data_IF_677535990131
#
_entry.id   IF_677535990131
#
_cell.length_a   1.000
_cell.length_b   1.000
_cell.length_c   1.000
_cell.angle_alpha   90.00
_cell.angle_beta   90.00
_cell.angle_gamma   90.00
#
_symmetry.space_group_name_H-M   'P 1'
#
loop_
_entity.id
_entity.type
_entity.pdbx_description
1 polymer ?
#
# COMPACT_ATOMS: atom_id res chain seq x y z
N UNK A 1 -15.85 -7.15 29.75
CA UNK A 1 -14.09 -6.79 28.83
C UNK A 1 -14.36 -5.22 28.69
N UNK A 2 -13.22 -4.53 28.88
CA UNK A 2 -12.73 -3.31 28.44
C UNK A 2 -12.45 -3.17 27.28
N UNK A 3 -13.01 -2.53 26.35
CA UNK A 3 -12.27 -2.53 25.05
C UNK A 3 -11.13 -1.70 25.10
N UNK A 4 -9.86 -2.52 25.07
CA UNK A 4 -8.41 -1.89 24.83
C UNK A 4 -8.71 -0.42 23.49
N UNK A 5 -8.81 0.80 24.51
CA UNK A 5 -9.06 2.06 23.28
C UNK A 5 -7.28 2.32 22.19
N UNK A 6 -7.89 1.73 20.77
CA UNK A 6 -7.09 1.77 20.11
C UNK A 6 -5.86 3.27 20.38
N UNK A 7 -4.91 2.93 20.07
CA UNK A 7 -4.05 4.43 20.42
C UNK A 7 -4.05 5.27 18.32
N UNK A 8 -4.79 6.38 18.18
CA UNK A 8 -4.56 6.64 17.23
C UNK A 8 -3.07 7.34 17.25
N UNK A 9 -2.72 8.17 17.85
CA UNK A 9 -1.27 8.52 17.91
C UNK A 9 -0.44 8.30 17.09
N UNK A 10 -0.43 6.38 17.62
CA UNK A 10 0.27 5.66 17.32
C UNK A 10 -0.20 5.21 15.73
N UNK A 11 -1.15 4.92 16.09
CA UNK A 11 -1.73 4.56 14.09
C UNK A 11 -1.06 5.50 13.69
N UNK A 12 -1.55 6.59 13.83
CA UNK A 12 -0.86 8.24 12.65
C UNK A 12 0.13 7.75 12.26
N UNK A 13 1.29 7.75 13.29
CA UNK A 13 2.47 7.53 13.36
C UNK A 13 2.91 6.80 12.61
N UNK A 14 2.71 5.53 12.92
CA UNK A 14 3.26 4.16 12.11
C UNK A 14 2.42 4.09 10.72
N UNK A 15 1.89 4.51 11.12
CA UNK A 15 0.62 4.68 9.44
C UNK A 15 1.24 5.83 8.40
N UNK A 16 2.12 6.98 8.71
CA UNK A 16 2.91 8.19 8.20
C UNK A 16 4.61 6.87 7.54
N UNK A 17 4.96 6.31 8.90
CA UNK A 17 6.17 5.81 8.21
C UNK A 17 5.97 4.46 6.72
N UNK A 18 4.44 3.39 7.40
CA UNK A 18 4.40 2.90 6.45
C UNK A 18 4.04 3.31 5.13
N UNK A 19 3.13 4.37 4.99
CA UNK A 19 2.85 4.98 3.67
C UNK A 19 3.97 5.71 3.45
N UNK A 20 4.58 6.28 3.77
CA UNK A 20 6.04 6.63 3.63
C UNK A 20 7.21 5.72 2.61
N UNK A 21 7.33 4.07 2.88
CA UNK A 21 7.83 3.18 2.44
C UNK A 21 7.06 2.78 1.18
N UNK A 22 5.48 2.79 1.16
CA UNK A 22 4.76 2.46 0.30
C UNK A 22 5.08 3.21 -1.04
N UNK A 23 4.77 4.64 -0.84
CA UNK A 23 5.16 5.81 -2.05
C UNK A 23 6.68 5.95 -2.48
N UNK A 24 7.89 5.17 -1.69
CA UNK A 24 8.76 5.66 -2.33
C UNK A 24 9.19 4.06 -3.05
N UNK A 25 8.41 2.91 -2.84
CA UNK A 25 8.55 2.04 -3.14
C UNK A 25 7.87 1.81 -4.64
N UNK A 26 6.11 2.26 -4.58
CA UNK A 26 5.41 2.61 -5.51
C UNK A 26 6.00 3.62 -6.58
N UNK A 27 6.80 4.92 -6.39
CA UNK A 27 7.64 5.78 -7.23
C UNK A 27 8.71 5.00 -7.81
N UNK A 28 9.42 4.26 -7.12
CA UNK A 28 10.98 3.42 -7.89
C UNK A 28 10.25 2.38 -8.63
N UNK A 29 9.16 1.55 -8.74
CA UNK A 29 8.34 0.66 -9.16
C UNK A 29 7.66 1.00 -10.62
N UNK A 30 7.06 2.37 -10.14
CA UNK A 30 5.48 2.54 -11.47
C UNK A 30 6.59 3.99 -12.08
N UNK A 31 7.10 4.35 -11.56
CA UNK A 31 8.08 6.06 -11.81
C UNK A 31 9.50 5.73 -12.16
N UNK A 32 10.06 4.94 -12.43
CA UNK A 32 11.10 4.54 -12.61
C UNK A 32 11.28 3.34 -13.41
N UNK A 33 11.10 2.16 -12.89
CA UNK A 33 11.04 0.48 -13.49
C UNK A 33 10.09 0.32 -14.97
N UNK A 34 8.79 0.89 -14.76
CA UNK A 34 7.47 0.43 -15.04
C UNK A 34 7.26 1.47 -15.74
N UNK A 35 7.91 2.68 -15.75
CA UNK A 35 7.51 4.20 -16.69
C UNK A 35 7.71 4.32 -17.88
N UNK A 36 7.94 3.28 -18.87
CA UNK A 36 8.02 2.96 -20.43
C UNK A 36 6.96 2.08 -20.56
N UNK A 37 6.72 1.35 -19.98
CA UNK A 37 5.54 0.31 -19.76
C UNK A 37 4.10 0.56 -19.52
N UNK A 38 3.92 1.35 -19.07
CA UNK A 38 3.18 2.64 -18.71
C UNK A 38 2.57 3.34 -19.47
N UNK A 39 3.60 4.04 -20.22
CA UNK A 39 3.49 5.03 -21.53
C UNK A 39 3.32 4.48 -22.46
N UNK A 40 3.69 3.13 -22.86
CA UNK A 40 2.80 2.37 -23.59
C UNK A 40 1.49 1.77 -23.94
N UNK A 41 1.20 1.24 -22.65
CA UNK A 41 -0.20 1.15 -22.09
C UNK A 41 -0.97 2.20 -22.19
N UNK A 42 -0.80 3.21 -21.83
CA UNK A 42 -1.62 4.56 -22.00
C UNK A 42 -2.00 5.11 -23.59
N UNK A 43 -0.91 4.87 -24.41
CA UNK A 43 -1.28 4.91 -25.71
C UNK A 43 -1.85 4.03 -25.99
N UNK A 44 -1.73 2.85 -25.84
CA UNK A 44 -2.69 1.78 -26.21
C UNK A 44 -4.25 1.70 -25.96
N UNK A 45 -4.87 2.60 -25.00
CA UNK A 45 -5.57 3.02 -24.32
C UNK A 45 -6.28 4.39 -25.26
N UNK A 46 -5.27 4.71 -25.93
CA UNK A 46 -6.08 6.40 -26.76
C UNK A 46 -5.75 7.55 -25.68
N UNK A 47 -5.10 6.85 -24.30
CA UNK A 47 -4.72 8.22 -23.51
C UNK A 47 -3.72 8.52 -23.85
N UNK A 48 -3.47 9.84 -23.46
CA UNK A 48 -1.70 10.79 -23.27
C UNK A 48 -1.13 10.63 -21.80
N UNK A 49 0.65 10.24 -22.09
CA UNK A 49 1.30 9.72 -21.37
C UNK A 49 0.66 10.79 -19.91
N UNK A 50 0.98 9.92 -18.42
CA UNK A 50 0.65 10.96 -17.41
C UNK A 50 1.69 12.04 -16.97
N UNK A 51 3.29 11.61 -17.66
CA UNK A 51 4.20 12.51 -17.27
C UNK A 51 4.30 13.72 -18.18
N UNK A 52 4.63 14.77 -17.88
CA UNK A 52 4.44 15.71 -18.89
C UNK A 52 2.93 16.14 -19.18
N UNK A 53 1.87 15.89 -18.80
CA UNK A 53 0.31 16.08 -18.97
C UNK A 53 -0.18 17.20 -18.04
N UNK A 54 -0.92 18.25 -18.32
CA UNK A 54 -1.52 19.01 -17.61
C UNK A 54 -1.83 18.28 -15.87
N UNK A 55 -2.50 16.92 -15.87
CA UNK A 55 -3.04 16.03 -14.57
C UNK A 55 -1.84 15.58 -13.98
N UNK A 56 -0.26 15.44 -14.65
CA UNK A 56 0.20 15.04 -13.84
C UNK A 56 0.27 15.43 -12.23
N UNK A 57 0.20 16.30 -12.00
CA UNK A 57 0.03 16.77 -10.55
C UNK A 57 -0.40 16.06 -10.08
N UNK A 58 -1.81 16.40 -10.27
CA UNK A 58 -3.14 15.90 -9.65
C UNK A 58 -3.20 14.38 -9.25
N UNK A 59 -2.16 13.25 -10.46
CA UNK A 59 -2.30 11.88 -10.21
C UNK A 59 -0.93 11.97 -9.11
N UNK A 60 -0.06 12.51 -9.05
CA UNK A 60 1.34 12.45 -8.09
C UNK A 60 0.75 12.57 -6.67
N UNK A 61 -0.16 13.40 -6.73
CA UNK A 61 -0.97 14.36 -5.30
C UNK A 61 -1.87 13.07 -4.46
N UNK A 62 -2.43 12.31 -5.85
CA UNK A 62 -3.63 10.92 -5.35
C UNK A 62 -3.24 10.12 -4.98
N UNK A 63 -1.80 9.89 -5.69
CA UNK A 63 -1.14 8.56 -5.45
C UNK A 63 -0.30 8.43 -3.85
N UNK A 64 0.30 9.59 -3.33
CA UNK A 64 1.06 10.15 -2.90
C UNK A 64 0.28 9.61 -0.90
N UNK A 65 -1.39 10.64 -1.58
CA UNK A 65 -2.40 10.50 -0.31
C UNK A 65 -2.97 8.63 -0.40
N UNK A 66 -3.14 8.27 -1.54
CA UNK A 66 -3.71 6.81 -1.78
C UNK A 66 -2.13 5.58 -0.57
N UNK A 67 -0.76 5.84 -0.75
CA UNK A 67 -0.09 5.53 -0.64
C UNK A 67 0.36 5.68 1.34
N UNK A 68 -0.04 6.80 1.59
CA UNK A 68 -0.48 6.91 3.30
C UNK A 68 -1.85 6.61 3.73
N UNK A 69 -2.74 6.61 2.90
CA UNK A 69 -3.76 6.02 3.78
C UNK A 69 -4.18 4.25 3.68
N UNK A 70 -3.25 3.81 2.91
CA UNK A 70 -2.80 2.13 2.93
C UNK A 70 -1.92 1.75 4.05
N UNK A 71 -0.93 2.55 4.03
CA UNK A 71 -0.04 2.97 5.96
C UNK A 71 -0.90 2.75 6.93
N UNK A 72 -1.56 3.79 7.11
CA UNK A 72 -2.59 3.82 8.22
C UNK A 72 -3.66 3.02 7.76
N UNK A 73 -4.20 2.81 7.15
CA UNK A 73 -5.10 1.53 7.30
C UNK A 73 -4.74 0.40 7.55
N UNK A 74 -3.04 -0.17 7.20
CA UNK A 74 -1.92 -1.86 7.41
C UNK A 74 -2.43 -1.19 9.29
N UNK A 75 -1.60 -0.20 9.54
CA UNK A 75 -1.36 -0.26 11.21
C UNK A 75 -2.76 -0.11 12.04
N UNK A 76 -3.45 0.72 11.45
CA UNK A 76 -5.04 0.62 12.50
C UNK A 76 -5.36 -0.80 12.43
N UNK A 77 -5.78 -1.63 11.20
CA UNK A 77 -5.65 -3.20 11.47
C UNK A 77 -4.91 -3.96 11.97
N UNK A 78 -3.82 -3.75 12.15
CA UNK A 78 -2.46 -4.25 13.17
C UNK A 78 -3.33 -3.91 14.67
N UNK A 79 -3.46 -2.83 14.93
CA UNK A 79 -3.84 -2.46 16.01
C UNK A 79 -5.01 -3.05 16.45
N UNK A 80 -6.02 -2.97 15.69
CA UNK A 80 -7.19 -3.50 16.04
C UNK A 80 -7.25 -5.22 16.25
N UNK A 81 -6.29 -6.36 15.12
CA UNK A 81 -6.11 -7.70 15.61
C UNK A 81 -5.41 -7.99 17.00
N UNK A 82 -4.16 -7.08 17.35
CA UNK A 82 -4.09 -7.27 18.50
C UNK A 82 -4.33 -8.12 19.56
N UNK A 83 -5.82 -7.67 19.83
CA UNK A 83 -6.37 -8.51 21.33
C UNK A 83 -6.39 -10.12 21.19
N UNK A 84 -6.70 -10.27 19.47
CA UNK A 84 -6.84 -11.66 19.17
C UNK A 84 -5.33 -12.51 19.09
N UNK A 85 -4.60 -11.89 18.31
CA UNK A 85 -3.38 -12.29 17.74
C UNK A 85 -2.35 -12.47 18.33
N UNK A 86 -2.39 -11.30 19.13
CA UNK A 86 -1.26 -10.81 20.13
C UNK A 86 -0.38 -9.91 19.35
N UNK A 87 0.71 -8.69 19.89
CA UNK A 87 1.01 -7.79 19.21
C UNK A 87 2.92 -8.78 18.50
N UNK A 88 3.06 -8.30 17.76
CA UNK A 88 4.47 -8.68 17.13
C UNK A 88 4.74 -8.86 15.41
N UNK A 89 5.87 -9.01 15.11
CA UNK A 89 5.83 -9.08 13.49
C UNK A 89 5.15 -10.28 12.74
N UNK A 90 4.48 -11.11 13.40
CA UNK A 90 3.98 -12.68 12.99
C UNK A 90 2.35 -11.88 12.05
N UNK A 91 1.82 -11.10 13.12
CA UNK A 91 0.57 -10.23 12.83
C UNK A 91 0.90 -9.10 12.64
N UNK A 92 1.78 -8.62 12.27
CA UNK A 92 2.04 -7.87 11.15
C UNK A 92 2.22 -7.92 9.56
N UNK A 93 3.13 -8.65 9.84
CA UNK A 93 3.43 -10.16 8.67
C UNK A 93 1.49 -10.78 8.11
N UNK A 94 0.29 -10.96 8.76
CA UNK A 94 -0.88 -11.35 8.27
C UNK A 94 -1.97 -10.16 7.84
N UNK A 95 -1.39 -9.14 8.64
CA UNK A 95 -1.88 -8.09 8.19
C UNK A 95 -1.13 -7.18 6.96
N UNK A 96 -0.35 -7.42 6.55
CA UNK A 96 0.22 -6.90 5.16
C UNK A 96 -0.34 -8.09 4.44
N UNK A 97 -0.44 -9.14 4.20
CA UNK A 97 -0.37 -10.27 3.28
C UNK A 97 -1.97 -9.78 3.18
N UNK A 98 -2.96 -9.79 4.38
CA UNK A 98 -4.67 -9.38 4.16
C UNK A 98 -4.42 -7.94 3.04
N UNK A 99 -3.85 -6.51 3.09
CA UNK A 99 -3.90 -5.69 2.63
C UNK A 99 -3.26 -5.94 1.57
N UNK A 100 -2.19 -6.79 0.63
CA UNK A 100 -1.97 -6.50 -0.11
C UNK A 100 -2.63 -7.69 -0.82
N UNK A 101 -3.63 -8.74 -0.28
CA UNK A 101 -4.19 -9.64 -0.86
C UNK A 101 -5.68 -8.53 -1.24
N UNK A 102 -6.29 -7.46 -0.64
CA UNK A 102 -7.27 -7.24 -0.77
C UNK A 102 -7.07 -6.02 -1.72
N UNK A 103 -6.10 -5.75 -1.73
CA UNK A 103 -5.49 -3.56 -2.03
C UNK A 103 -4.82 -4.09 -3.53
N UNK A 104 -3.69 -5.18 -3.86
CA UNK A 104 -3.18 -5.58 -4.90
C UNK A 104 -3.68 -6.56 -5.72
N UNK A 105 -3.76 -7.82 -4.86
CA UNK A 105 -3.95 -9.18 -5.91
C UNK A 105 -5.50 -9.20 -6.49
N UNK A 106 -6.51 -8.96 -5.80
CA UNK A 106 -7.99 -8.53 -6.33
C UNK A 106 -8.28 -7.56 -7.18
N UNK A 107 -7.48 -6.45 -6.49
CA UNK A 107 -8.05 -5.40 -7.75
C UNK A 107 -7.50 -5.52 -8.93
N UNK A 108 -6.30 -6.36 -9.38
CA UNK A 108 -5.92 -6.42 -10.81
C UNK A 108 -6.40 -7.24 -11.40
N UNK A 109 -7.21 -8.32 -10.65
CA UNK A 109 -8.06 -9.19 -11.28
C UNK A 109 -9.00 -9.12 -12.64
N UNK A 110 -9.76 -8.02 -12.62
CA UNK A 110 -10.23 -7.51 -13.69
C UNK A 110 -9.51 -6.99 -14.63
N UNK A 111 -8.73 -6.44 -14.18
CA UNK A 111 -7.55 -5.55 -15.30
C UNK A 111 -6.98 -6.81 -16.06
N UNK A 112 -6.44 -7.81 -15.58
CA UNK A 112 -5.68 -8.93 -15.90
C UNK A 112 -6.95 -9.04 -16.62
N UNK A 113 -7.59 -9.82 -16.19
CA UNK A 113 -8.80 -10.40 -17.46
C UNK A 113 -8.99 -9.86 -18.41
N UNK A 114 -9.65 -8.75 -18.77
CA UNK A 114 -9.94 -7.51 -20.02
C UNK A 114 -8.65 -7.52 -20.32
N UNK A 115 -7.61 -7.91 -20.52
CA UNK A 115 -5.79 -7.54 -20.94
C UNK A 115 -5.60 -6.32 -21.06
N UNK A 116 -5.85 -5.18 -20.01
CA UNK A 116 -6.15 -4.23 -19.96
C UNK A 116 -4.31 -3.22 -20.13
N UNK A 117 -3.57 -4.20 -19.36
CA UNK A 117 -2.03 -3.93 -19.54
C UNK A 117 -1.21 -4.80 -19.59
N UNK A 118 0.15 -4.42 -20.29
CA UNK A 118 1.12 -5.90 -20.46
C UNK A 118 1.20 -6.73 -18.94
N UNK A 119 1.56 -7.78 -19.25
CA UNK A 119 1.59 -8.97 -18.14
C UNK A 119 3.00 -8.49 -17.41
N UNK A 120 3.62 -7.84 -17.79
CA UNK A 120 4.96 -7.53 -17.05
C UNK A 120 4.55 -6.15 -15.50
N UNK A 121 3.50 -5.50 -16.09
CA UNK A 121 3.09 -4.42 -14.88
C UNK A 121 2.78 -5.42 -13.75
N UNK A 122 1.74 -6.75 -14.14
CA UNK A 122 0.92 -7.18 -13.05
C UNK A 122 1.85 -8.02 -12.33
N UNK A 123 2.84 -8.32 -13.24
CA UNK A 123 3.68 -9.68 -12.15
C UNK A 123 5.10 -8.85 -11.32
N UNK A 124 5.18 -7.59 -11.97
CA UNK A 124 6.06 -6.74 -11.02
C UNK A 124 5.36 -5.89 -10.09
N UNK A 125 3.87 -5.44 -10.35
CA UNK A 125 3.19 -4.87 -9.30
C UNK A 125 2.58 -5.28 -8.48
N UNK A 126 2.86 -6.94 -8.43
CA UNK A 126 2.05 -7.65 -7.70
C UNK A 126 3.43 -8.31 -6.56
N UNK A 127 4.08 -8.42 -7.13
CA UNK A 127 5.61 -8.92 -6.57
C UNK A 127 6.08 -8.41 -5.86
N UNK A 128 6.27 -7.06 -6.44
CA UNK A 128 7.25 -6.18 -5.81
C UNK A 128 6.27 -5.47 -4.54
N UNK A 129 4.76 -5.50 -4.73
CA UNK A 129 3.87 -4.97 -3.67
C UNK A 129 3.61 -5.46 -2.97
N UNK A 130 3.79 -7.15 -2.79
CA UNK A 130 3.84 -7.88 -1.80
C UNK A 130 5.19 -7.87 -0.82
N UNK A 131 6.32 -7.54 -1.37
CA UNK A 131 7.05 -6.95 -0.28
C UNK A 131 7.18 -5.95 0.16
N UNK A 132 6.72 -5.04 -0.14
CA UNK A 132 6.69 -3.81 -0.03
C UNK A 132 5.53 -3.88 1.43
N UNK A 133 4.13 -3.96 0.96
CA UNK A 133 3.53 -3.62 1.87
C UNK A 133 3.62 -4.51 2.98
N UNK A 134 4.10 -5.91 2.98
CA UNK A 134 4.82 -6.45 3.99
C UNK A 134 6.05 -6.02 5.13
N UNK A 135 7.01 -5.16 4.77
CA UNK A 135 8.18 -4.42 5.00
C UNK A 135 7.34 -3.47 5.54
N UNK A 136 6.12 -2.43 5.07
CA UNK A 136 5.76 -1.36 5.08
C UNK A 136 4.90 -1.38 6.33
N UNK A 137 4.38 -2.59 6.73
CA UNK A 137 3.20 -2.81 7.80
C UNK A 137 4.17 -2.93 8.64
N UNK A 138 5.32 -4.24 8.38
CA UNK A 138 6.28 -4.20 9.64
C UNK A 138 6.86 -3.19 10.47
N UNK A 139 7.06 -2.24 9.80
CA UNK A 139 7.89 -1.01 10.02
C UNK A 139 6.70 0.26 10.87
N UNK A 140 5.53 0.08 10.12
CA UNK A 140 4.67 0.83 10.66
C UNK A 140 4.10 0.30 12.12
N UNK A 141 4.06 -1.15 12.12
CA UNK A 141 3.51 -1.81 13.14
C UNK A 141 4.20 -2.05 14.79
N UNK A 142 5.65 -1.82 14.00
CA UNK A 142 6.48 -1.78 15.23
C UNK A 142 6.85 -0.62 16.02
N UNK A 143 6.07 0.75 15.29
CA UNK A 143 6.13 1.41 16.04
C UNK A 143 4.63 2.00 16.97
N UNK A 144 4.17 1.26 16.88
CA UNK A 144 2.72 0.97 17.31
C UNK A 144 2.61 0.61 18.83
N UNK A 145 2.28 0.82 20.08
CA UNK A 145 2.04 0.67 21.31
C UNK A 145 0.67 1.30 21.87
N UNK A 146 0.31 -0.07 22.22
CA UNK A 146 -1.07 0.44 23.05
C UNK A 146 -0.72 1.14 24.26
N UNK A 147 -2.09 1.92 24.53
CA UNK A 147 -2.15 2.54 25.62
C UNK A 147 -1.46 2.21 27.22
N UNK A 148 -1.00 2.55 27.78
CA UNK A 148 -0.73 2.14 29.31
C UNK A 148 -1.58 2.01 30.55
N UNK A 149 -2.62 1.07 30.37
CA UNK A 149 -3.46 1.49 31.72
C UNK A 149 -4.85 1.57 30.80
N UNK A 150 -5.15 0.76 30.19
CA UNK A 150 -6.73 -0.09 29.89
C UNK A 150 -7.05 -0.89 30.51
#
# INVERSE_FOLDING_TARGET
MAMSSVNWGRVILGGLVAGMLINVGEFLLNGVVLAKAWEVAMLALGRPPIVGSRIAVFFIWSFLLWGFLIGIFAVWLYAAIIPRYGAGPKTALYVGSFVWGLGYLLTSVAPFLLNLYPRRIFGLGLTVGLLEVLLATLMGASLYREPRGA
#
